data_IF_925731837691
#
_entry.id   IF_925731837691
#
_cell.length_a   1.000
_cell.length_b   1.000
_cell.length_c   1.000
_cell.angle_alpha   90.00
_cell.angle_beta   90.00
_cell.angle_gamma   90.00
#
_symmetry.space_group_name_H-M   'P 1'
#
loop_
_entity.id
_entity.type
_entity.pdbx_description
1 polymer ?
#
# COMPACT_ATOMS: atom_id res chain seq x y z
N UNK A 1 -13.54 7.56 0.18
CA UNK A 1 -11.92 7.46 -0.59
C UNK A 1 -11.94 6.27 -1.09
N UNK A 2 -11.01 6.13 -2.04
CA UNK A 2 -10.20 4.60 -1.97
C UNK A 2 -8.64 4.60 -1.79
N UNK A 3 -8.82 3.61 -1.32
CA UNK A 3 -7.08 3.06 -0.74
C UNK A 3 -6.43 1.70 -1.53
N UNK A 4 -5.44 2.00 -1.90
CA UNK A 4 -5.28 0.61 -2.65
C UNK A 4 -3.95 0.30 -1.94
N UNK A 5 -3.57 -0.94 -1.69
CA UNK A 5 -2.52 -1.68 -1.25
C UNK A 5 -1.94 -2.40 -2.73
N UNK A 6 -0.88 -1.56 -2.89
CA UNK A 6 0.16 -2.28 -3.86
C UNK A 6 0.94 -2.65 -3.58
N UNK A 7 1.93 -4.07 -4.40
CA UNK A 7 2.95 -4.21 -4.05
C UNK A 7 3.54 -4.89 -5.74
N UNK A 8 5.13 -4.49 -5.89
CA UNK A 8 5.11 -5.02 -7.37
C UNK A 8 5.85 -6.83 -7.31
N UNK A 9 6.38 -7.22 -5.73
CA UNK A 9 6.54 -8.61 -5.90
C UNK A 9 5.82 -9.14 -5.07
N UNK A 10 5.66 -10.66 -5.01
CA UNK A 10 4.98 -11.74 -4.79
C UNK A 10 5.10 -11.38 -2.76
N UNK A 11 6.21 -11.20 -2.25
CA UNK A 11 6.52 -11.01 -0.73
C UNK A 11 6.85 -9.98 0.03
N UNK A 12 5.99 -9.04 -1.16
CA UNK A 12 6.00 -7.45 -0.50
C UNK A 12 5.55 -7.40 0.62
N UNK A 13 4.57 -7.93 1.18
CA UNK A 13 3.95 -8.24 2.10
C UNK A 13 2.67 -6.93 2.06
N UNK A 14 1.95 -7.08 1.01
CA UNK A 14 0.82 -6.36 0.20
C UNK A 14 -0.18 -6.55 1.24
N UNK A 15 -0.97 -7.75 1.15
CA UNK A 15 -1.97 -8.55 1.29
C UNK A 15 -2.13 -8.49 3.33
N UNK A 16 -0.80 -8.86 3.74
CA UNK A 16 -0.59 -9.15 5.32
C UNK A 16 -0.70 -7.72 5.59
N UNK A 17 -0.23 -7.12 4.93
CA UNK A 17 -0.99 -4.97 5.54
C UNK A 17 -1.77 -4.45 4.93
N UNK A 18 -2.61 -5.01 3.97
CA UNK A 18 -4.19 -5.26 3.65
C UNK A 18 -4.87 -5.61 5.01
N UNK A 19 -4.78 -6.49 5.68
CA UNK A 19 -5.19 -7.42 6.27
C UNK A 19 -5.37 -7.05 7.95
N UNK A 20 -3.99 -6.45 8.09
CA UNK A 20 -4.04 -5.40 9.40
C UNK A 20 -4.57 -4.46 9.42
N UNK A 21 -4.33 -3.90 8.77
CA UNK A 21 -4.94 -2.08 8.33
C UNK A 21 -6.62 -2.17 8.28
N UNK A 22 -7.43 -3.36 8.05
CA UNK A 22 -8.56 -3.65 7.92
C UNK A 22 -8.70 -3.69 9.44
N UNK A 23 -8.02 -4.37 10.07
CA UNK A 23 -8.34 -4.82 11.50
C UNK A 23 -8.47 -3.74 12.16
N UNK A 24 -6.96 -3.23 12.15
CA UNK A 24 -6.88 -1.36 13.36
C UNK A 24 -7.92 -0.46 12.46
N UNK A 25 -8.15 -0.09 11.19
CA UNK A 25 -8.78 1.14 10.98
C UNK A 25 -10.14 1.58 11.56
N UNK A 26 -11.05 0.73 12.01
CA UNK A 26 -12.17 0.92 12.76
C UNK A 26 -11.95 1.06 13.81
N UNK A 27 -10.95 0.95 14.94
CA UNK A 27 -10.53 1.49 16.17
C UNK A 27 -9.81 2.48 15.88
N UNK A 28 -9.18 3.20 14.88
CA UNK A 28 -8.99 4.41 14.42
C UNK A 28 -9.21 5.54 14.38
N UNK A 29 -10.53 5.08 13.49
CA UNK A 29 -11.66 5.97 12.31
C UNK A 29 -12.71 5.75 13.19
N UNK A 30 -13.31 5.28 14.13
CA UNK A 30 -14.28 4.91 14.90
C UNK A 30 -16.05 5.72 14.13
N UNK A 31 -15.58 7.05 13.72
CA UNK A 31 -16.34 7.37 12.86
C UNK A 31 -16.43 7.69 11.28
N UNK A 32 -15.92 6.90 10.74
CA UNK A 32 -16.32 6.07 9.34
C UNK A 32 -16.01 4.83 9.35
N UNK A 33 -17.11 4.63 8.40
CA UNK A 33 -17.12 2.91 8.03
C UNK A 33 -16.02 2.52 6.77
N UNK A 34 -15.29 1.44 7.51
CA UNK A 34 -14.33 0.82 6.48
C UNK A 34 -15.41 -0.07 6.00
N UNK A 35 -14.61 -0.34 4.38
CA UNK A 35 -15.33 -1.54 3.81
C UNK A 35 -14.13 -2.07 2.84
N UNK A 36 -14.36 -3.28 2.81
CA UNK A 36 -13.12 -4.08 2.10
C UNK A 36 -13.35 -4.57 0.66
N UNK A 37 -12.88 -3.44 -0.02
CA UNK A 37 -13.29 -3.57 -1.59
C UNK A 37 -13.25 -4.66 -1.97
N UNK A 38 -14.76 -5.24 -2.89
CA UNK A 38 -14.63 -6.08 -3.71
C UNK A 38 -14.81 -6.16 -5.12
N UNK A 39 -14.80 -6.99 -6.05
CA UNK A 39 -14.81 -6.62 -7.38
C UNK A 39 -16.46 -6.52 -7.68
N UNK A 40 -17.09 -6.91 -6.70
CA UNK A 40 -18.84 -7.05 -6.79
C UNK A 40 -19.45 -5.89 -5.98
N UNK A 41 -18.79 -5.26 -5.45
CA UNK A 41 -19.30 -3.64 -4.90
C UNK A 41 -20.18 -3.08 -5.43
N UNK A 42 -21.39 -2.86 -4.79
CA UNK A 42 -22.45 -2.00 -5.40
C UNK A 42 -22.54 -0.50 -5.13
N UNK A 43 -21.72 0.27 -4.28
CA UNK A 43 -22.24 1.67 -4.01
C UNK A 43 -21.08 2.30 -3.11
N UNK A 44 -20.45 3.33 -3.99
CA UNK A 44 -19.49 4.12 -2.44
C UNK A 44 -20.43 5.08 -1.75
N UNK A 45 -19.97 5.16 -0.99
CA UNK A 45 -20.42 6.36 0.31
C UNK A 45 -19.49 6.73 0.57
N UNK A 46 -19.71 8.73 0.18
CA UNK A 46 -19.08 9.63 0.24
C UNK A 46 -17.97 9.32 1.85
N UNK A 47 -18.22 9.01 2.46
CA UNK A 47 -17.60 9.10 4.10
C UNK A 47 -16.70 8.24 4.49
N UNK A 48 -16.75 7.18 3.78
CA UNK A 48 -16.67 5.39 3.83
C UNK A 48 -15.13 5.57 3.10
N UNK A 49 -14.44 4.74 3.86
CA UNK A 49 -13.17 3.97 3.48
C UNK A 49 -12.66 2.52 2.64
N UNK A 50 -12.59 2.72 1.49
CA UNK A 50 -12.76 1.12 1.09
C UNK A 50 -11.29 1.14 0.77
N UNK A 51 -11.10 -0.21 1.63
CA UNK A 51 -9.90 -0.41 1.33
C UNK A 51 -9.74 -1.75 0.31
N UNK A 52 -8.23 -1.98 -0.80
CA UNK A 52 -8.59 -2.49 -1.81
C UNK A 52 -7.50 -2.90 -1.85
N UNK A 53 -7.13 -5.05 -2.10
CA UNK A 53 -5.73 -5.27 -1.86
C UNK A 53 -5.46 -5.70 -3.87
N UNK A 54 -4.72 -5.21 -4.36
CA UNK A 54 -4.39 -5.25 -5.64
C UNK A 54 -3.43 -6.30 -5.46
N UNK A 55 -2.71 -6.70 -4.66
CA UNK A 55 -2.02 -7.99 -4.26
C UNK A 55 -2.74 -9.47 -4.92
N UNK A 56 -3.88 -9.22 -4.75
CA UNK A 56 -4.59 -10.43 -5.17
C UNK A 56 -5.86 -10.20 -6.58
N UNK A 57 -5.50 -9.46 -7.54
CA UNK A 57 -6.01 -8.96 -8.53
C UNK A 57 -5.36 -9.28 -9.70
N UNK A 58 -6.22 -9.58 -11.03
CA UNK A 58 -5.39 -9.78 -12.50
C UNK A 58 -4.36 -8.10 -12.59
N UNK A 59 -3.44 -8.25 -13.74
CA UNK A 59 -2.79 -6.99 -14.03
C UNK A 59 -4.15 -6.33 -14.56
N UNK A 60 -5.41 -6.40 -15.12
CA UNK A 60 -5.88 -5.27 -15.75
C UNK A 60 -6.73 -4.81 -14.26
N UNK A 61 -7.07 -5.86 -13.66
CA UNK A 61 -7.74 -5.35 -12.38
C UNK A 61 -7.08 -4.03 -11.34
N UNK A 62 -5.55 -4.73 -11.45
CA UNK A 62 -4.55 -4.00 -11.14
C UNK A 62 -4.42 -2.70 -11.14
N UNK A 63 -4.21 -2.49 -12.74
CA UNK A 63 -4.13 -1.22 -13.41
C UNK A 63 -5.58 -0.42 -13.37
N UNK A 64 -6.81 -0.92 -13.32
CA UNK A 64 -8.00 0.14 -13.03
C UNK A 64 -7.87 0.60 -11.53
N UNK A 65 -7.64 -0.23 -10.43
CA UNK A 65 -7.57 -0.10 -8.80
C UNK A 65 -6.68 0.99 -9.09
N UNK A 66 -5.53 1.33 -9.09
CA UNK A 66 -4.47 2.24 -9.39
C UNK A 66 -4.66 3.17 -10.01
N UNK A 67 -5.98 3.24 -11.12
CA UNK A 67 -6.28 4.62 -12.04
C UNK A 67 -7.84 5.31 -11.08
N UNK A 68 -7.99 4.33 -10.00
CA UNK A 68 -9.34 4.82 -9.32
C UNK A 68 -8.98 5.05 -7.66
N UNK A 69 -7.94 5.04 -7.21
CA UNK A 69 -7.28 5.17 -6.09
C UNK A 69 -6.82 6.79 -5.49
N UNK A 70 -7.68 6.59 -4.43
CA UNK A 70 -6.87 7.99 -4.07
C UNK A 70 -6.01 8.36 -2.72
N UNK A 71 -5.66 7.28 -2.55
CA UNK A 71 -4.30 6.50 -1.66
C UNK A 71 -3.85 5.75 -2.26
N UNK A 72 -2.43 5.29 -3.02
CA UNK A 72 -1.84 3.90 -2.89
C UNK A 72 -0.69 3.91 -1.63
N UNK A 73 -0.79 2.46 -0.97
CA UNK A 73 -0.12 2.05 0.32
C UNK A 73 0.59 1.02 -0.79
N UNK A 74 2.01 1.69 -0.93
CA UNK A 74 3.07 0.60 -1.68
C UNK A 74 3.84 -0.21 -0.52
N UNK A 75 3.93 -1.67 -1.13
CA UNK A 75 4.53 -2.28 0.05
C UNK A 75 6.16 -2.76 -0.82
N UNK A 76 7.12 -2.75 -0.23
CA UNK A 76 8.36 -3.36 -0.44
C UNK A 76 9.21 -4.00 0.52
N UNK A 77 9.78 -5.19 0.37
CA UNK A 77 10.89 -6.04 1.08
C UNK A 77 11.92 -5.28 1.34
N UNK A 78 12.71 -5.25 2.76
CA UNK A 78 13.63 -3.44 2.98
C UNK A 78 14.94 -3.71 2.39
N UNK A 79 14.92 -4.57 1.00
CA UNK A 79 16.46 -4.63 0.17
C UNK A 79 15.73 -5.06 -1.14
N UNK A 80 14.40 -4.79 -1.24
CA UNK A 80 14.23 -5.49 -2.91
C UNK A 80 14.45 -4.06 -3.27
N UNK A 81 15.30 -3.90 -4.14
CA UNK A 81 16.15 -2.48 -4.88
C UNK A 81 15.73 -2.80 -6.18
N UNK A 82 15.07 -3.98 -7.21
CA UNK A 82 14.49 -3.91 -8.18
C UNK A 82 13.39 -4.19 -8.40
N UNK A 83 12.21 -4.41 -7.20
CA UNK A 83 10.97 -3.64 -6.99
C UNK A 83 10.75 -2.58 -6.68
N UNK A 84 11.74 -1.94 -5.82
CA UNK A 84 11.70 -0.16 -6.25
C UNK A 84 11.98 0.75 -7.56
N UNK A 85 12.51 -0.45 -8.18
CA UNK A 85 13.27 0.42 -9.36
C UNK A 85 11.77 0.42 -10.59
N UNK A 86 11.34 -1.46 -10.29
CA UNK A 86 10.13 -1.32 -11.48
C UNK A 86 9.08 -0.49 -11.21
N UNK A 87 8.65 -0.26 -9.99
CA UNK A 87 7.76 0.63 -9.50
C UNK A 87 7.73 1.97 -9.86
N UNK A 88 9.13 2.88 -9.36
CA UNK A 88 8.73 3.94 -9.90
C UNK A 88 8.95 4.13 -11.06
N UNK A 89 9.63 3.29 -12.40
CA UNK A 89 10.06 3.67 -13.70
C UNK A 89 8.64 3.27 -14.28
N UNK A 90 7.34 2.33 -13.43
CA UNK A 90 6.14 2.62 -14.40
C UNK A 90 5.38 3.05 -13.54
N UNK A 91 5.37 3.84 -12.62
CA UNK A 91 4.57 4.65 -11.80
C UNK A 91 4.82 5.60 -11.52
N UNK A 92 6.26 6.40 -12.51
CA UNK A 92 6.30 7.44 -12.10
C UNK A 92 5.30 8.99 -12.24
N UNK A 93 4.60 8.53 -13.30
CA UNK A 93 3.68 9.52 -14.04
C UNK A 93 2.21 9.60 -13.09
N UNK A 94 2.09 8.58 -12.09
CA UNK A 94 0.89 8.79 -11.33
C UNK A 94 0.97 9.96 -10.56
N UNK A 95 0.41 11.00 -10.73
CA UNK A 95 0.15 11.77 -9.85
C UNK A 95 -0.78 11.32 -8.66
N UNK A 96 -0.43 10.31 -7.10
CA UNK A 96 -1.44 9.83 -6.92
C UNK A 96 -0.76 10.32 -5.46
N UNK A 97 -1.52 10.16 -4.00
CA UNK A 97 -1.11 10.50 -2.92
C UNK A 97 -0.89 8.71 -3.01
N UNK A 98 1.16 9.02 -1.97
CA UNK A 98 1.37 7.70 -1.89
C UNK A 98 2.05 7.32 -0.62
N UNK A 99 1.55 6.47 -0.13
CA UNK A 99 2.54 5.86 1.06
C UNK A 99 3.44 4.67 1.10
N UNK A 100 4.34 4.39 1.81
CA UNK A 100 5.45 3.26 1.00
C UNK A 100 6.13 3.05 2.73
N UNK A 101 5.53 1.52 2.68
CA UNK A 101 5.97 0.88 3.81
C UNK A 101 6.81 -0.28 3.09
N UNK A 102 7.75 -0.47 4.13
CA UNK A 102 8.85 -1.54 4.83
C UNK A 102 7.79 -2.99 5.27
N UNK A 103 7.57 -4.11 4.37
CA UNK A 103 7.09 -4.57 5.15
C UNK A 103 8.30 -6.01 5.48
N UNK A 104 8.11 -6.50 6.69
CA UNK A 104 8.47 -7.87 7.38
C UNK A 104 10.12 -6.85 7.73
N UNK A 105 10.06 -5.56 8.03
CA UNK A 105 11.33 -5.68 8.48
C UNK A 105 11.90 -6.38 9.89
N UNK A 106 13.30 -6.15 10.05
CA UNK A 106 14.20 -7.28 11.32
C UNK A 106 15.45 -6.24 11.46
N UNK A 107 14.99 -5.46 12.82
CA UNK A 107 16.06 -4.33 13.18
C UNK A 107 15.59 -3.06 12.25
N UNK A 108 16.14 -2.37 12.29
CA UNK A 108 16.43 -0.88 11.68
C UNK A 108 16.88 -1.08 10.42
N UNK A 109 16.39 -0.20 9.24
CA UNK A 109 16.60 -0.76 7.92
C UNK A 109 17.62 0.41 7.67
N UNK A 110 18.48 0.01 6.77
CA UNK A 110 20.00 1.20 6.29
C UNK A 110 19.22 2.10 5.92
N UNK A 111 19.89 3.11 5.63
CA UNK A 111 19.72 4.26 4.84
C UNK A 111 18.92 4.23 3.55
N UNK A 112 17.65 5.03 3.66
CA UNK A 112 16.31 4.80 3.09
C UNK A 112 16.62 4.56 1.89
N UNK A 113 16.75 4.19 0.55
CA UNK A 113 16.81 3.89 -0.79
C UNK A 113 15.65 5.12 -1.38
N UNK A 114 14.69 4.80 -0.53
CA UNK A 114 13.42 5.48 -0.93
C UNK A 114 13.59 7.03 -0.73
N UNK A 115 14.18 7.22 0.65
CA UNK A 115 14.37 8.76 0.68
C UNK A 115 15.43 9.11 -0.37
N UNK A 116 16.83 8.54 -0.35
CA UNK A 116 17.74 9.26 -0.69
C UNK A 116 17.68 8.77 -2.07
N UNK A 117 17.65 7.96 -2.88
CA UNK A 117 17.48 7.89 -4.12
C UNK A 117 16.39 8.67 -4.97
N UNK A 118 15.16 8.13 -4.63
CA UNK A 118 13.58 8.43 -5.31
C UNK A 118 13.16 9.95 -4.61
N UNK A 119 13.42 10.37 -3.69
CA UNK A 119 13.69 11.30 -3.00
C UNK A 119 12.33 11.49 -2.14
N UNK A 120 11.57 10.17 -1.94
CA UNK A 120 10.36 10.27 -0.49
C UNK A 120 10.31 10.92 0.41
N UNK A 121 9.73 11.77 0.70
CA UNK A 121 9.39 11.99 2.33
C UNK A 121 9.44 11.12 3.28
N UNK A 122 10.48 11.20 4.33
CA UNK A 122 10.33 10.38 5.51
C UNK A 122 8.82 10.88 6.10
N UNK A 123 8.07 11.66 6.35
CA UNK A 123 6.55 11.33 6.97
C UNK A 123 5.53 10.55 6.18
N UNK A 124 6.20 10.08 4.62
CA UNK A 124 5.46 9.27 3.46
C UNK A 124 5.91 7.52 3.75
N UNK A 125 6.99 7.69 4.72
CA UNK A 125 7.49 6.01 4.76
C UNK A 125 7.40 5.39 6.26
N UNK A 126 6.63 4.49 6.16
CA UNK A 126 6.39 3.64 7.28
C UNK A 126 6.99 2.49 7.48
N UNK A 127 7.17 1.92 8.53
CA UNK A 127 7.97 0.74 8.64
C UNK A 127 6.79 -0.69 9.19
N UNK A 128 6.98 -1.41 8.58
CA UNK A 128 6.53 -2.83 9.63
C UNK A 128 7.22 -3.48 9.93
N UNK A 129 7.17 -4.02 11.25
CA UNK A 129 8.53 -5.18 12.14
C UNK A 129 7.75 -6.44 11.55
N UNK A 130 9.09 -6.94 11.63
CA UNK A 130 8.35 -8.61 11.12
C UNK A 130 8.31 -9.13 12.87
N UNK A 131 6.99 -9.74 13.01
CA UNK A 131 6.57 -10.23 14.51
C UNK A 131 6.37 -11.89 14.29
N UNK A 132 7.29 -12.62 14.53
CA UNK A 132 7.46 -13.81 14.86
C UNK A 132 6.71 -14.53 15.90
N UNK A 133 5.64 -13.75 16.56
CA UNK A 133 5.13 -14.25 17.66
C UNK A 133 4.03 -15.46 16.79
#
# INVERSE_FOLDING_TARGET
>A
MNIVFWGETHRSGTTANYTAMAGILPHLCPDRKIVCGSLQRERCEDSALFLWDAGVCSPAGQKKLLLTADLVVVNFEPQDYDGMEQFFLRHMYLEKRMVYLYANCIGTPEPDVLNRVYRVDEGQIGIVRYNAA
#
